data_IF_657066447622
#
_entry.id   IF_657066447622
#
_cell.length_a   1.000
_cell.length_b   1.000
_cell.length_c   1.000
_cell.angle_alpha   90.00
_cell.angle_beta   90.00
_cell.angle_gamma   90.00
#
_symmetry.space_group_name_H-M   'P 1'
#
loop_
_entity.id
_entity.type
_entity.pdbx_description
1 polymer ?
#
# COMPACT_ATOMS: atom_id res chain seq x y z
N UNK A 1 10.94 -24.37 5.33
CA UNK A 1 9.82 -25.08 5.37
C UNK A 1 10.04 -25.76 3.69
N UNK A 2 9.76 -27.60 4.23
CA UNK A 2 9.82 -28.36 3.01
C UNK A 2 8.83 -27.49 1.98
N UNK A 3 9.50 -28.21 0.77
CA UNK A 3 8.65 -27.84 -0.17
C UNK A 3 7.26 -28.52 -0.58
N UNK A 4 5.79 -27.92 -0.50
CA UNK A 4 4.30 -28.13 -0.32
C UNK A 4 3.73 -28.33 0.56
N UNK A 5 4.43 -27.55 1.98
CA UNK A 5 3.82 -27.60 3.11
C UNK A 5 3.20 -26.31 3.69
N UNK A 6 2.57 -25.89 2.44
CA UNK A 6 1.71 -24.80 2.58
C UNK A 6 1.03 -24.76 1.46
N UNK A 7 -0.47 -24.84 1.74
CA UNK A 7 -1.57 -24.99 0.90
C UNK A 7 -2.30 -23.10 0.48
N UNK A 8 -3.09 -23.38 -0.99
CA UNK A 8 -3.63 -21.96 -1.14
C UNK A 8 -5.06 -22.25 -0.03
N UNK A 9 -5.40 -21.05 0.30
CA UNK A 9 -6.47 -20.17 1.29
C UNK A 9 -6.00 -20.77 3.07
N UNK A 10 -4.77 -21.71 3.23
CA UNK A 10 -3.65 -21.44 4.42
C UNK A 10 -3.53 -20.38 5.57
N UNK A 11 -4.20 -20.41 6.52
CA UNK A 11 -3.81 -19.16 7.49
C UNK A 11 -2.22 -19.38 7.78
N UNK A 12 -1.99 -18.25 8.11
CA UNK A 12 -0.33 -18.34 8.38
C UNK A 12 -0.10 -17.09 9.35
N UNK A 13 1.02 -17.31 10.18
CA UNK A 13 1.80 -16.11 11.40
C UNK A 13 3.56 -16.68 11.41
N UNK A 14 4.04 -16.15 11.37
CA UNK A 14 5.48 -16.32 11.74
C UNK A 14 5.97 -16.16 13.27
N UNK A 15 6.23 -17.01 14.13
CA UNK A 15 6.92 -16.88 15.54
C UNK A 15 7.82 -16.52 15.23
N UNK A 16 8.46 -14.86 15.59
CA UNK A 16 9.67 -14.07 15.86
C UNK A 16 10.21 -14.32 17.60
N UNK A 17 11.23 -14.39 17.58
CA UNK A 17 11.74 -14.58 18.78
C UNK A 17 12.75 -13.38 19.21
N UNK A 18 12.89 -12.59 19.64
CA UNK A 18 13.68 -11.36 19.88
C UNK A 18 15.01 -11.76 20.72
N UNK A 19 15.88 -10.34 20.27
CA UNK A 19 17.01 -10.78 21.07
C UNK A 19 16.69 -10.75 22.40
N UNK A 20 15.57 -10.48 23.15
CA UNK A 20 15.35 -10.67 24.65
C UNK A 20 15.31 -12.31 24.83
N UNK A 21 14.57 -12.96 23.88
CA UNK A 21 14.19 -13.97 24.07
C UNK A 21 12.67 -14.15 24.20
N UNK A 22 12.04 -12.91 24.42
CA UNK A 22 10.58 -12.99 23.69
C UNK A 22 10.21 -13.14 22.33
N UNK A 23 8.98 -13.80 22.60
CA UNK A 23 8.77 -14.75 21.39
C UNK A 23 7.19 -13.89 21.10
N UNK A 24 7.28 -13.23 19.42
CA UNK A 24 5.28 -13.15 19.39
C UNK A 24 4.81 -13.80 17.98
N UNK A 25 3.58 -13.78 17.75
CA UNK A 25 3.35 -14.15 16.55
C UNK A 25 2.67 -13.07 15.25
N UNK A 26 3.59 -13.26 14.08
CA UNK A 26 3.56 -11.82 13.39
C UNK A 26 2.80 -12.64 12.44
N UNK A 27 2.42 -11.54 11.52
CA UNK A 27 2.15 -11.36 9.95
C UNK A 27 3.37 -11.78 9.68
N UNK A 28 3.27 -12.65 8.36
CA UNK A 28 4.67 -12.26 7.29
C UNK A 28 4.78 -10.81 6.58
N UNK A 29 5.80 -9.84 6.86
CA UNK A 29 6.22 -8.87 6.65
C UNK A 29 5.51 -8.43 4.82
N UNK A 30 6.25 -9.77 3.80
CA UNK A 30 5.69 -9.53 2.57
C UNK A 30 4.68 -10.52 2.30
N UNK A 31 3.64 -10.66 2.97
CA UNK A 31 2.46 -11.45 2.73
C UNK A 31 1.85 -10.86 1.91
N UNK A 32 1.35 -11.36 0.83
CA UNK A 32 0.16 -11.09 -0.59
C UNK A 32 -1.28 -11.47 -0.14
N UNK A 33 -1.72 -11.50 0.64
CA UNK A 33 -2.80 -11.43 1.58
C UNK A 33 -3.18 -11.57 2.77
N UNK A 34 -3.94 -10.72 3.09
CA UNK A 34 -4.04 -10.77 5.07
C UNK A 34 -5.95 -10.94 4.65
N UNK A 35 -6.42 -11.25 6.06
CA UNK A 35 -7.79 -11.78 6.12
C UNK A 35 -7.75 -11.25 7.56
N UNK A 36 -9.12 -10.76 8.02
CA UNK A 36 -9.88 -10.55 9.03
C UNK A 36 -10.56 -12.11 9.36
N UNK A 37 -10.33 -12.48 10.69
CA UNK A 37 -11.89 -13.17 10.78
C UNK A 37 -12.72 -12.49 11.49
N UNK A 38 -14.28 -13.22 10.72
CA UNK A 38 -15.23 -11.90 10.81
C UNK A 38 -15.60 -12.23 12.43
N UNK A 39 -15.12 -13.19 13.15
CA UNK A 39 -15.99 -13.86 14.78
C UNK A 39 -14.80 -13.30 15.96
N UNK A 40 -13.75 -13.43 15.70
CA UNK A 40 -12.39 -12.63 16.63
C UNK A 40 -12.12 -11.20 16.07
N UNK A 41 -12.02 -11.30 15.05
CA UNK A 41 -12.18 -9.67 14.28
C UNK A 41 -10.26 -10.11 13.95
N UNK A 42 -9.26 -10.71 14.42
CA UNK A 42 -8.11 -11.17 14.00
C UNK A 42 -7.44 -11.35 12.94
N UNK A 43 -6.39 -10.77 12.47
CA UNK A 43 -6.03 -10.55 11.25
C UNK A 43 -4.85 -12.11 11.14
N UNK A 44 -4.40 -12.43 10.15
CA UNK A 44 -3.48 -13.64 9.93
C UNK A 44 -3.38 -13.53 8.39
N UNK A 45 -1.82 -13.89 7.82
CA UNK A 45 -1.45 -13.75 6.40
C UNK A 45 -2.22 -15.17 6.10
N UNK A 46 -2.59 -15.07 4.74
CA UNK A 46 -2.89 -16.18 4.05
C UNK A 46 -2.52 -16.63 3.13
N UNK A 47 -1.89 -17.67 2.74
CA UNK A 47 -1.28 -18.32 1.51
C UNK A 47 -2.31 -18.03 0.46
N UNK A 48 -1.78 -16.98 -0.83
CA UNK A 48 -2.69 -16.86 -1.99
C UNK A 48 -1.67 -17.12 -2.96
N UNK A 49 -1.88 -18.84 -3.61
CA UNK A 49 -1.23 -19.56 -5.07
C UNK A 49 -2.65 -20.20 -5.32
N UNK A 50 -3.36 -19.26 -5.89
CA UNK A 50 -4.71 -19.62 -6.78
C UNK A 50 -3.85 -20.95 -7.94
N UNK A 51 -4.85 -22.05 -8.75
CA UNK A 51 -4.39 -22.95 -9.28
C UNK A 51 -4.46 -22.39 -10.34
N UNK A 52 -5.08 -21.14 -10.70
CA UNK A 52 -4.52 -20.40 -12.30
C UNK A 52 -4.19 -19.02 -12.06
N UNK A 53 -3.02 -18.73 -12.66
CA UNK A 53 -3.01 -16.76 -12.70
C UNK A 53 -4.00 -16.44 -13.48
N UNK A 54 -4.22 -15.59 -12.87
CA UNK A 54 -5.15 -14.65 -13.29
C UNK A 54 -4.67 -13.96 -15.05
N UNK A 55 -5.38 -14.52 -15.83
CA UNK A 55 -5.57 -14.24 -17.33
C UNK A 55 -6.09 -12.92 -17.67
N UNK A 56 -4.86 -12.37 -17.91
CA UNK A 56 -5.16 -10.42 -18.53
C UNK A 56 -5.56 -10.37 -19.51
N UNK A 57 -6.64 -9.75 -19.94
CA UNK A 57 -7.32 -9.70 -21.40
C UNK A 57 -7.30 -8.22 -22.19
N UNK A 58 -6.71 -7.64 -21.63
CA UNK A 58 -6.45 -6.25 -21.97
C UNK A 58 -5.09 -6.05 -21.94
N UNK A 59 -3.95 -7.03 -22.04
CA UNK A 59 -2.66 -7.00 -22.06
C UNK A 59 -1.89 -5.90 -22.97
N UNK A 60 -2.43 -4.95 -23.68
CA UNK A 60 -2.28 -4.42 -25.40
C UNK A 60 -2.26 -2.81 -24.65
N UNK A 61 -2.79 -2.59 -23.56
CA UNK A 61 -2.91 -1.37 -23.15
C UNK A 61 -1.33 -0.71 -22.52
N UNK A 62 -1.20 0.75 -23.19
CA UNK A 62 0.00 1.58 -23.58
C UNK A 62 -0.52 2.50 -22.36
N UNK A 63 0.46 2.64 -21.10
CA UNK A 63 -0.12 4.05 -20.23
C UNK A 63 0.55 5.13 -20.90
N UNK A 64 1.67 5.06 -21.53
CA UNK A 64 2.37 6.47 -22.16
C UNK A 64 1.33 7.03 -23.40
N UNK A 65 0.31 6.26 -23.71
CA UNK A 65 -0.74 6.87 -24.87
C UNK A 65 -1.39 8.60 -23.77
N UNK A 66 -1.38 8.02 -22.53
CA UNK A 66 -1.93 9.14 -21.90
C UNK A 66 -1.18 10.62 -21.82
N UNK A 67 -1.62 10.98 -22.97
CA UNK A 67 -0.91 12.56 -23.32
C UNK A 67 -0.83 13.47 -21.91
N UNK A 68 -2.40 13.54 -21.19
CA UNK A 68 -2.71 14.21 -20.37
C UNK A 68 -3.58 14.04 -19.47
N UNK A 69 -3.33 13.40 -17.84
CA UNK A 69 -3.72 12.65 -17.03
C UNK A 69 -5.46 13.47 -16.73
N UNK A 70 -6.65 12.96 -17.04
CA UNK A 70 -7.61 13.06 -16.37
C UNK A 70 -7.91 12.46 -15.24
N UNK A 71 -7.34 12.56 -13.65
CA UNK A 71 -7.89 12.05 -12.99
C UNK A 71 -9.19 11.98 -12.25
N UNK A 72 -9.72 11.13 -11.98
CA UNK A 72 -10.69 10.98 -10.88
C UNK A 72 -10.02 9.97 -9.79
N UNK A 73 -10.38 10.58 -8.60
CA UNK A 73 -10.16 9.59 -7.46
C UNK A 73 -11.08 9.01 -6.60
N UNK A 74 -10.99 8.00 -6.60
CA UNK A 74 -12.19 7.02 -5.93
C UNK A 74 -11.93 6.13 -4.78
N UNK A 75 -12.74 5.59 -3.82
CA UNK A 75 -12.65 5.09 -2.64
C UNK A 75 -13.39 4.07 -2.81
N UNK A 76 -12.70 2.36 -3.29
CA UNK A 76 -13.32 1.44 -3.80
C UNK A 76 -14.33 1.02 -2.86
N UNK A 77 -14.28 0.93 -1.70
CA UNK A 77 -15.64 0.69 -0.29
C UNK A 77 -16.44 1.90 -0.47
N UNK A 78 -16.43 2.58 -0.55
CA UNK A 78 -17.08 3.85 -0.58
C UNK A 78 -18.14 4.68 -1.84
N UNK A 79 -17.74 3.52 -3.28
CA UNK A 79 -18.21 3.54 -4.37
C UNK A 79 -19.75 3.66 -5.06
N UNK A 80 -20.37 3.44 -4.37
CA UNK A 80 -21.60 2.89 -4.75
C UNK A 80 -22.88 3.84 -3.54
N UNK A 81 -23.62 3.34 -3.44
CA UNK A 81 -25.42 4.26 -2.95
C UNK A 81 -25.60 3.20 -2.15
N UNK A 82 -25.34 1.69 -1.33
CA UNK A 82 -25.75 1.20 -0.69
C UNK A 82 -24.77 1.50 0.68
N UNK A 83 -25.58 1.43 2.00
CA UNK A 83 -24.63 1.57 3.12
C UNK A 83 -23.88 -0.12 3.75
N UNK A 84 -22.96 -0.36 2.53
CA UNK A 84 -22.00 -1.30 3.17
C UNK A 84 -20.99 -0.94 2.41
N UNK A 85 -19.81 -2.04 2.49
CA UNK A 85 -18.73 -2.16 1.66
C UNK A 85 -18.75 -2.60 0.61
N UNK A 86 -18.07 -1.42 -0.63
CA UNK A 86 -18.42 -2.17 -2.37
C UNK A 86 -17.29 -2.92 -2.32
N UNK A 87 -17.54 -3.62 -3.12
CA UNK A 87 -16.08 -4.56 -4.23
C UNK A 87 -15.44 -4.16 -5.14
N UNK A 88 -14.01 -5.03 -5.49
CA UNK A 88 -13.07 -4.55 -6.76
C UNK A 88 -13.92 -4.33 -8.01
N UNK A 89 -15.14 -5.61 -8.07
CA UNK A 89 -15.78 -6.04 -8.98
C UNK A 89 -17.01 -5.08 -9.42
N UNK A 90 -17.59 -4.47 -8.18
CA UNK A 90 -18.48 -3.43 -8.55
C UNK A 90 -18.20 -2.46 -8.67
N UNK A 91 -16.89 -1.68 -8.50
CA UNK A 91 -16.54 -0.47 -8.76
C UNK A 91 -15.89 -0.89 -10.62
N UNK A 92 -15.64 -1.93 -10.81
CA UNK A 92 -14.76 -2.11 -12.21
C UNK A 92 -15.99 -2.06 -13.25
N UNK A 93 -17.65 -2.86 -12.65
CA UNK A 93 -18.29 -3.23 -13.54
C UNK A 93 -19.69 -2.03 -13.32
N UNK A 94 -19.65 -1.35 -12.51
CA UNK A 94 -20.63 -0.25 -12.40
C UNK A 94 -20.29 1.10 -12.05
N UNK A 95 -18.90 1.35 -11.57
CA UNK A 95 -18.06 2.91 -11.66
C UNK A 95 -17.26 3.38 -12.23
N UNK A 96 -16.21 2.18 -13.08
CA UNK A 96 -15.45 2.56 -14.21
C UNK A 96 -16.50 2.58 -15.83
N UNK A 97 -17.25 2.32 -16.18
CA UNK A 97 -17.97 2.67 -17.30
C UNK A 97 -18.73 4.08 -16.86
N UNK A 98 -18.85 4.95 -15.76
CA UNK A 98 -19.37 5.98 -15.86
C UNK A 98 -18.22 7.30 -15.61
N UNK A 99 -17.09 6.38 -15.33
CA UNK A 99 -15.85 7.88 -15.06
C UNK A 99 -15.48 7.71 -16.82
N UNK A 100 -15.25 6.78 -17.60
CA UNK A 100 -15.05 6.79 -18.91
C UNK A 100 -16.16 7.30 -19.36
N UNK A 101 -17.73 7.58 -19.19
CA UNK A 101 -18.03 8.23 -20.34
C UNK A 101 -18.43 9.99 -19.75
N UNK A 102 -17.65 10.34 -18.54
CA UNK A 102 -17.28 11.37 -17.75
C UNK A 102 -16.49 12.45 -18.72
N UNK A 103 -15.68 10.97 -19.27
CA UNK A 103 -14.29 11.35 -20.13
C UNK A 103 -13.20 11.71 -19.82
N UNK A 104 -12.86 10.75 -18.30
CA UNK A 104 -12.10 10.91 -17.79
C UNK A 104 -10.89 9.55 -18.22
N UNK A 105 -9.60 9.55 -18.37
CA UNK A 105 -8.48 8.54 -18.47
C UNK A 105 -8.04 7.85 -17.73
N UNK A 106 -8.17 8.34 -16.39
CA UNK A 106 -7.15 8.15 -15.55
C UNK A 106 -7.57 7.62 -14.33
N UNK A 107 -7.85 6.96 -13.43
CA UNK A 107 -8.35 6.69 -12.02
C UNK A 107 -7.34 6.58 -11.22
N UNK A 108 -7.13 7.48 -9.95
CA UNK A 108 -6.30 7.12 -8.89
C UNK A 108 -7.10 6.08 -7.74
N UNK A 109 -7.05 5.05 -7.23
CA UNK A 109 -7.27 4.67 -6.17
C UNK A 109 -6.72 4.83 -5.34
N UNK A 110 -7.30 5.33 -4.07
CA UNK A 110 -7.01 5.42 -2.59
C UNK A 110 -6.61 4.50 -2.07
N UNK A 111 -5.88 4.44 -1.02
CA UNK A 111 -5.10 3.16 -0.28
C UNK A 111 -5.73 1.82 -0.30
N UNK A 112 -5.46 1.03 -1.37
CA UNK A 112 -6.19 -0.52 -1.15
C UNK A 112 -5.50 -1.55 -0.54
N UNK A 113 -3.86 -0.94 -0.10
CA UNK A 113 -3.09 -1.71 0.72
C UNK A 113 -3.63 -2.10 1.79
N UNK A 114 -3.77 -3.51 2.18
CA UNK A 114 -4.58 -4.20 3.61
C UNK A 114 -4.01 -3.35 5.06
N UNK A 115 -5.50 -2.81 5.70
CA UNK A 115 -5.02 -1.85 6.75
C UNK A 115 -6.38 -2.31 8.00
N UNK A 116 -5.91 -2.03 9.18
CA UNK A 116 -7.28 -2.42 10.32
C UNK A 116 -8.11 -2.01 10.60
N UNK A 117 -7.94 -0.66 10.21
CA UNK A 117 -9.24 0.31 10.64
C UNK A 117 -9.62 0.47 9.20
N UNK A 118 -10.88 0.73 8.98
CA UNK A 118 -11.30 1.07 7.32
C UNK A 118 -12.01 2.58 7.72
N UNK A 119 -12.26 2.78 9.06
CA UNK A 119 -12.22 4.25 8.67
C UNK A 119 -11.17 5.22 8.94
N UNK A 120 -9.91 4.71 8.08
CA UNK A 120 -8.40 5.14 7.96
C UNK A 120 -8.71 5.39 6.64
N UNK A 121 -9.48 5.16 5.76
CA UNK A 121 -9.99 4.59 4.36
C UNK A 121 -8.76 4.25 3.25
N UNK A 122 -8.05 2.85 3.99
CA UNK A 122 -6.28 2.73 3.55
C UNK A 122 -5.16 3.18 4.34
N UNK A 123 -5.23 4.51 4.60
CA UNK A 123 -4.15 5.24 5.23
C UNK A 123 -3.24 4.84 6.21
N UNK A 124 -3.73 3.69 6.71
CA UNK A 124 -3.13 2.77 8.02
C UNK A 124 -2.68 1.88 7.79
N UNK A 125 -2.07 1.41 6.91
CA UNK A 125 -1.61 0.33 6.23
C UNK A 125 -0.81 -0.55 7.33
N UNK A 126 -1.12 -1.91 7.14
CA UNK A 126 -0.41 -3.20 8.09
C UNK A 126 0.19 -3.91 7.35
N UNK A 127 -0.13 -4.18 5.95
CA UNK A 127 0.31 -5.23 4.88
C UNK A 127 0.38 -4.27 3.85
N UNK A 128 1.51 -4.58 3.45
CA UNK A 128 2.13 -3.90 2.36
C UNK A 128 2.00 -4.12 0.93
N UNK A 129 1.96 -5.87 0.55
CA UNK A 129 2.12 -6.40 -0.23
C UNK A 129 0.38 -7.07 -0.36
N UNK A 130 -0.21 -6.97 0.26
CA UNK A 130 -1.28 -7.14 0.44
C UNK A 130 -2.63 -6.27 0.08
N UNK A 131 -3.32 -6.51 -0.87
CA UNK A 131 -4.83 -5.69 -1.59
C UNK A 131 -5.84 -6.37 -0.18
N UNK A 132 -6.57 -4.77 0.12
CA UNK A 132 -7.06 -5.11 1.42
C UNK A 132 -8.40 -6.40 0.77
N UNK A 133 -8.40 -6.73 1.78
CA UNK A 133 -9.45 -7.90 1.63
C UNK A 133 -10.65 -7.53 1.80
N UNK A 134 -11.06 -6.52 2.40
CA UNK A 134 -12.58 -6.01 2.58
C UNK A 134 -13.59 -5.86 1.40
N UNK A 135 -12.80 -5.53 0.21
CA UNK A 135 -13.17 -5.12 -1.05
C UNK A 135 -13.04 -5.92 -2.12
N UNK A 136 -12.39 -7.50 -1.32
CA UNK A 136 -12.46 -8.68 -2.39
C UNK A 136 -10.84 -9.57 -2.54
N UNK A 137 -10.63 -10.15 -3.58
CA UNK A 137 -9.59 -10.95 -3.63
C UNK A 137 -8.63 -10.25 -4.31
N UNK A 138 -7.27 -10.69 -4.56
CA UNK A 138 -5.89 -10.35 -5.59
C UNK A 138 -6.61 -10.41 -6.64
N UNK A 139 -7.15 -11.71 -7.21
CA UNK A 139 -7.87 -11.57 -8.92
C UNK A 139 -8.86 -10.72 -9.16
N UNK A 140 -9.74 -10.08 -8.07
CA UNK A 140 -10.32 -8.98 -8.23
C UNK A 140 -10.49 -7.89 -8.37
N UNK A 141 -8.92 -7.18 -7.17
CA UNK A 141 -8.08 -5.98 -7.95
C UNK A 141 -7.56 -6.50 -9.45
N UNK A 142 -7.07 -7.35 -10.02
CA UNK A 142 -6.58 -7.50 -11.15
C UNK A 142 -7.54 -7.36 -12.24
N UNK A 143 -8.76 -8.02 -11.88
CA UNK A 143 -9.93 -7.79 -12.82
C UNK A 143 -10.06 -6.27 -13.01
N UNK A 144 -10.27 -5.47 -11.53
CA UNK A 144 -10.97 -3.89 -11.89
C UNK A 144 -9.45 -3.60 -12.83
N UNK A 145 -8.32 -3.54 -12.68
CA UNK A 145 -7.64 -2.93 -13.46
C UNK A 145 -7.44 -3.83 -14.98
N UNK A 146 -7.80 -4.56 -15.17
CA UNK A 146 -7.78 -4.88 -16.78
C UNK A 146 -9.10 -4.73 -17.17
N UNK A 147 -9.92 -4.20 -16.35
CA UNK A 147 -11.51 -4.11 -16.95
C UNK A 147 -11.32 -2.02 -17.19
N UNK A 148 -10.32 -1.45 -16.24
CA UNK A 148 -9.73 -0.29 -16.49
C UNK A 148 -9.31 0.03 -17.69
N UNK A 149 -8.21 -1.11 -18.06
CA UNK A 149 -7.27 -0.73 -19.35
C UNK A 149 -8.14 -1.36 -20.67
N UNK A 150 -9.30 -2.12 -20.57
CA UNK A 150 -10.30 -2.37 -21.26
C UNK A 150 -11.41 -0.64 -21.49
N UNK A 151 -11.09 -0.13 -20.84
CA UNK A 151 -11.92 1.15 -20.90
C UNK A 151 -10.96 2.29 -21.73
N UNK A 152 -9.28 2.15 -21.33
CA UNK A 152 -8.04 2.78 -21.89
C UNK A 152 -8.60 3.87 -20.88
N UNK A 153 -8.62 3.64 -19.14
CA UNK A 153 -8.39 4.15 -18.31
C UNK A 153 -7.36 3.52 -17.51
N UNK A 154 -6.20 4.45 -17.43
CA UNK A 154 -4.70 4.13 -16.67
C UNK A 154 -5.41 4.30 -15.25
N UNK A 155 -4.49 3.42 -14.39
CA UNK A 155 -4.93 3.09 -12.73
C UNK A 155 -3.44 3.16 -12.12
N UNK A 156 -3.62 4.77 -11.32
CA UNK A 156 -2.83 4.88 -10.05
C UNK A 156 -3.41 4.13 -9.14
N UNK A 157 -2.16 4.02 -7.56
CA UNK A 157 -2.60 3.34 -6.80
C UNK A 157 -1.66 5.08 -5.76
N UNK A 158 -2.59 4.96 -4.63
CA UNK A 158 -1.90 6.19 -3.77
C UNK A 158 -1.35 4.93 -2.75
N UNK A 159 0.05 5.11 -2.61
CA UNK A 159 0.97 4.15 -1.90
C UNK A 159 1.17 5.15 -0.59
N UNK A 160 1.06 4.41 0.32
CA UNK A 160 1.30 4.79 2.11
C UNK A 160 2.67 4.46 1.88
N UNK A 161 4.02 5.18 2.16
CA UNK A 161 5.45 4.65 2.16
C UNK A 161 5.83 5.95 3.08
N UNK A 162 5.02 6.95 3.66
CA UNK A 162 5.07 7.77 5.08
C UNK A 162 5.27 7.52 5.98
N UNK A 163 4.53 6.86 6.35
CA UNK A 163 3.97 5.47 7.56
C UNK A 163 3.33 4.69 7.26
N UNK A 164 3.39 3.77 8.70
CA UNK A 164 2.57 2.45 8.92
C UNK A 164 1.69 2.54 10.17
N UNK A 165 0.82 1.64 10.29
CA UNK A 165 0.09 1.68 11.15
C UNK A 165 0.77 1.12 12.63
N UNK A 166 0.23 1.51 13.71
CA UNK A 166 1.43 1.64 14.98
C UNK A 166 1.47 0.15 15.77
N UNK A 167 -0.08 -0.53 15.38
CA UNK A 167 -0.44 -1.79 15.38
C UNK A 167 0.78 -2.84 15.65
N UNK A 168 1.02 -3.27 16.91
CA UNK A 168 2.12 -4.91 16.32
C UNK A 168 1.35 -5.21 16.24
N UNK A 169 0.50 -6.47 16.17
CA UNK A 169 -0.23 -7.89 15.97
C UNK A 169 -0.33 -7.62 14.38
N UNK A 170 -1.07 -6.92 13.73
CA UNK A 170 -1.58 -6.67 12.76
C UNK A 170 -0.09 -6.27 11.69
N UNK A 171 0.82 -5.26 11.87
CA UNK A 171 1.34 -4.15 11.41
C UNK A 171 2.80 -4.60 11.56
N UNK A 172 4.07 -4.12 11.47
CA UNK A 172 5.20 -3.83 10.94
C UNK A 172 5.76 -3.19 12.53
N UNK A 173 5.14 -2.81 13.18
CA UNK A 173 5.92 -2.11 14.49
C UNK A 173 6.14 -3.03 15.52
N UNK A 174 7.36 -2.98 15.91
CA UNK A 174 7.91 -3.96 17.09
C UNK A 174 8.23 -5.26 16.69
N UNK A 175 8.36 -5.40 14.94
CA UNK A 175 8.24 -6.42 14.02
C UNK A 175 9.29 -7.99 14.91
N UNK A 176 10.07 -7.06 15.76
CA UNK A 176 11.22 -8.19 15.75
C UNK A 176 11.73 -7.80 17.65
N UNK A 177 10.86 -7.13 17.95
CA UNK A 177 10.61 -6.91 19.75
C UNK A 177 12.02 -5.96 19.75
N UNK A 178 12.64 -5.50 18.74
CA UNK A 178 13.78 -4.61 18.91
C UNK A 178 13.20 -2.89 18.88
N UNK A 179 12.14 -2.95 18.73
CA UNK A 179 11.78 -1.13 18.21
C UNK A 179 12.35 -0.80 17.00
N UNK A 180 12.67 -1.17 16.26
CA UNK A 180 13.72 -0.23 15.41
C UNK A 180 14.08 -1.00 13.87
N UNK A 181 13.14 -1.87 13.81
CA UNK A 181 13.44 -2.83 12.39
C UNK A 181 13.19 -1.96 11.33
N UNK A 182 12.11 -1.11 11.36
CA UNK A 182 11.42 -0.82 9.71
C UNK A 182 11.46 1.09 10.23
N UNK A 183 11.48 1.60 11.64
CA UNK A 183 11.23 3.16 12.04
C UNK A 183 12.24 3.34 12.48
N UNK A 184 12.00 5.04 12.63
CA UNK A 184 13.09 5.27 13.17
C UNK A 184 12.71 5.47 14.55
N UNK A 185 14.15 5.36 15.48
CA UNK A 185 13.91 5.00 16.81
C UNK A 185 12.98 6.43 18.06
N UNK A 186 12.37 6.21 18.57
CA UNK A 186 12.13 7.12 19.38
C UNK A 186 11.02 7.96 19.00
N UNK A 187 10.56 9.50 19.86
CA UNK A 187 9.96 10.63 19.21
C UNK A 187 9.81 10.48 17.58
N UNK A 188 11.31 10.77 16.88
CA UNK A 188 11.25 10.58 15.06
C UNK A 188 10.67 9.23 14.88
N UNK A 189 10.42 7.98 15.37
CA UNK A 189 9.95 6.66 14.62
C UNK A 189 8.26 7.06 14.96
N UNK A 190 7.77 8.37 15.33
CA UNK A 190 6.10 8.38 15.61
C UNK A 190 5.67 9.57 15.00
N UNK A 191 4.38 9.30 14.54
CA UNK A 191 4.14 10.56 13.61
C UNK A 191 2.86 10.95 14.37
N UNK A 192 2.53 12.27 15.48
CA UNK A 192 1.87 12.52 16.51
C UNK A 192 0.23 12.43 15.91
N UNK A 193 0.59 13.49 14.66
CA UNK A 193 -1.14 13.36 14.09
C UNK A 193 -2.32 12.77 13.50
N UNK A 194 -1.62 11.54 13.25
CA UNK A 194 -1.67 10.28 12.48
C UNK A 194 -1.86 8.97 13.48
N UNK A 195 -0.94 9.23 14.38
CA UNK A 195 -1.46 8.21 15.61
C UNK A 195 -0.29 7.01 14.43
N UNK A 196 0.90 6.97 14.18
CA UNK A 196 1.46 5.89 13.31
C UNK A 196 2.87 6.30 12.99
N UNK A 197 3.81 5.02 13.03
CA UNK A 197 5.21 5.12 12.79
C UNK A 197 5.80 5.24 11.45
N UNK A 198 7.01 5.94 11.84
CA UNK A 198 7.56 6.86 10.57
C UNK A 198 9.00 5.84 9.91
N UNK A 199 8.80 5.07 8.96
CA UNK A 199 9.83 4.57 8.31
C UNK A 199 11.28 5.07 8.55
N UNK A 200 11.87 4.65 8.93
CA UNK A 200 14.02 4.82 8.13
C UNK A 200 14.19 4.79 6.98
N UNK A 201 13.99 5.96 6.29
CA UNK A 201 14.75 5.75 4.80
C UNK A 201 16.63 5.53 4.71
N UNK A 202 17.07 5.73 5.96
CA UNK A 202 18.89 6.32 6.06
C UNK A 202 19.03 3.94 6.28
N UNK A 203 17.90 3.24 6.18
CA UNK A 203 18.27 1.88 6.23
C UNK A 203 18.19 1.25 4.72
N UNK A 204 19.20 0.35 4.49
CA UNK A 204 19.22 -0.11 3.22
C UNK A 204 17.87 -1.58 3.06
N UNK A 205 17.82 -1.76 4.03
CA UNK A 205 16.64 -3.04 3.72
C UNK A 205 15.02 -2.54 4.28
N UNK A 206 15.23 -1.37 4.67
CA UNK A 206 13.88 -0.07 4.91
C UNK A 206 13.59 0.24 3.30
N UNK A 207 14.42 1.19 2.23
CA UNK A 207 14.69 0.67 0.76
C UNK A 207 14.45 -0.43 -0.05
N UNK A 208 14.84 -1.34 0.36
CA UNK A 208 14.54 -2.71 -0.23
C UNK A 208 13.27 -2.98 -0.01
N UNK A 209 12.75 -2.72 1.46
CA UNK A 209 11.27 -3.19 1.48
C UNK A 209 10.17 -2.41 0.52
N UNK A 210 10.40 -0.93 1.14
CA UNK A 210 9.77 -0.21 -0.25
C UNK A 210 9.45 -0.02 -1.74
N UNK A 211 11.04 -0.07 -2.02
CA UNK A 211 10.93 -0.15 -3.36
C UNK A 211 10.21 -1.74 -3.91
N UNK A 212 10.95 -2.39 -3.32
CA UNK A 212 10.18 -3.92 -3.81
C UNK A 212 8.73 -3.91 -3.54
N UNK A 213 7.92 -2.93 -2.67
CA UNK A 213 6.46 -2.87 -2.26
C UNK A 213 6.53 -2.30 -4.28
N UNK A 214 7.14 -1.02 -4.26
CA UNK A 214 6.57 -0.41 -5.46
C UNK A 214 6.26 -1.27 -6.86
N UNK A 215 7.44 -2.26 -7.33
CA UNK A 215 7.81 -3.32 -8.24
C UNK A 215 6.72 -4.35 -7.94
N UNK A 216 6.02 -4.71 -6.87
CA UNK A 216 5.15 -5.60 -6.57
C UNK A 216 3.65 -5.11 -7.08
N UNK A 217 3.67 -3.92 -7.37
CA UNK A 217 2.06 -3.18 -7.73
C UNK A 217 2.48 -2.96 -8.82
N UNK A 218 3.72 -2.82 -9.44
CA UNK A 218 3.91 -2.71 -11.02
C UNK A 218 3.54 -3.78 -11.69
N UNK A 219 4.44 -4.88 -11.57
CA UNK A 219 4.48 -6.39 -11.72
C UNK A 219 3.22 -7.03 -11.56
N UNK A 220 3.18 -7.36 -10.10
CA UNK A 220 1.52 -7.90 -10.09
C UNK A 220 0.53 -7.84 -10.54
N UNK A 221 0.50 -6.13 -10.29
CA UNK A 221 -0.84 -5.37 -10.32
C UNK A 221 -1.24 -4.93 -11.54
N UNK A 222 -0.15 -4.51 -12.32
CA UNK A 222 0.04 -3.37 -13.75
C UNK A 222 -0.25 -2.49 -12.90
N UNK A 223 -0.53 -1.66 -11.93
CA UNK A 223 -0.97 -0.62 -11.91
C UNK A 223 -0.11 0.57 -12.98
N UNK A 224 -0.43 1.57 -13.35
CA UNK A 224 0.40 2.34 -14.11
C UNK A 224 1.15 3.34 -13.93
N UNK A 225 1.32 3.45 -12.37
CA UNK A 225 1.97 4.83 -11.44
C UNK A 225 1.23 4.82 -10.38
N UNK A 226 1.79 5.93 -9.81
CA UNK A 226 1.64 6.25 -8.16
C UNK A 226 1.30 7.65 -7.75
N UNK A 227 0.73 7.75 -6.85
CA UNK A 227 0.65 8.78 -6.06
C UNK A 227 1.23 8.45 -4.72
N UNK A 228 2.15 9.03 -4.17
CA UNK A 228 3.10 8.98 -2.69
C UNK A 228 2.05 10.11 -1.70
N UNK A 229 1.74 9.04 -0.62
CA UNK A 229 1.09 10.07 0.20
C UNK A 229 1.98 10.22 1.08
N UNK A 230 1.55 11.63 2.19
CA UNK A 230 2.21 12.07 3.44
C UNK A 230 3.60 12.37 2.92
N UNK A 231 3.71 12.96 1.41
CA UNK A 231 5.35 13.40 1.52
C UNK A 231 5.78 14.47 1.81
N UNK A 232 5.36 15.42 2.58
CA UNK A 232 5.72 16.66 3.32
C UNK A 232 5.86 16.26 4.70
N UNK A 233 5.74 14.99 4.96
CA UNK A 233 5.96 14.31 6.17
C UNK A 233 7.36 13.62 6.20
N UNK A 234 7.64 12.98 4.50
CA UNK A 234 8.76 12.25 4.40
C UNK A 234 10.17 13.11 4.45
N UNK A 235 9.62 14.08 3.54
CA UNK A 235 10.44 15.39 3.16
C UNK A 235 11.32 16.17 4.12
N UNK A 236 11.20 16.08 4.85
CA UNK A 236 10.93 17.40 6.38
C UNK A 236 10.97 16.75 7.87
N UNK A 237 11.92 16.92 8.62
CA UNK A 237 11.86 16.60 9.98
C UNK A 237 11.02 17.16 11.03
N UNK A 238 10.07 18.22 10.25
CA UNK A 238 9.39 19.14 11.04
C UNK A 238 7.55 18.55 10.51
N UNK A 239 8.11 17.71 9.79
CA UNK A 239 6.83 16.99 9.09
C UNK A 239 5.66 18.03 8.93
N UNK A 240 6.06 19.22 7.87
CA UNK A 240 5.44 20.49 7.82
C UNK A 240 4.56 21.04 9.04
N UNK A 241 4.79 21.20 10.04
CA UNK A 241 4.78 21.88 11.33
C UNK A 241 5.05 23.33 10.99
N UNK A 242 6.27 23.36 10.44
CA UNK A 242 6.66 24.73 10.22
C UNK A 242 6.11 25.31 8.89
N UNK A 243 6.43 26.68 9.02
CA UNK A 243 6.00 27.29 7.50
C UNK A 243 7.06 27.23 6.51
N UNK A 244 6.22 27.15 5.17
CA UNK A 244 7.16 27.12 3.95
C UNK A 244 7.04 28.56 3.60
N UNK A 245 7.31 29.73 4.30
CA UNK A 245 7.51 30.94 3.74
C UNK A 245 8.47 31.47 2.95
N UNK A 246 9.89 30.70 2.67
CA UNK A 246 11.01 31.53 2.01
C UNK A 246 11.06 30.32 1.14
N UNK A 247 11.99 30.71 0.38
CA UNK A 247 12.70 29.01 -0.08
C UNK A 247 13.76 28.50 0.27
N UNK A 248 14.69 28.95 1.29
CA UNK A 248 15.21 28.50 2.03
C UNK A 248 14.51 27.20 3.08
N UNK A 249 13.17 27.32 3.25
CA UNK A 249 12.51 26.21 3.85
C UNK A 249 12.64 24.95 3.34
N UNK A 250 12.50 25.02 2.30
CA UNK A 250 12.23 23.85 0.64
C UNK A 250 13.63 22.84 0.72
N UNK A 251 14.45 23.50 1.21
CA UNK A 251 16.01 22.98 0.82
C UNK A 251 16.81 23.24 1.68
N UNK A 252 16.89 23.63 3.01
CA UNK A 252 17.46 23.88 4.81
C UNK A 252 17.83 22.85 4.93
N UNK A 253 18.33 22.72 6.38
CA UNK A 253 19.26 21.81 7.34
C UNK A 253 17.40 20.96 7.57
N UNK A 254 15.95 21.62 7.48
CA UNK A 254 14.86 20.35 7.92
C UNK A 254 14.77 19.37 6.69
N UNK A 255 15.66 19.24 6.03
CA UNK A 255 15.54 18.23 4.77
C UNK A 255 15.92 16.94 5.18
N UNK A 256 15.03 15.72 5.12
CA UNK A 256 15.68 14.57 5.13
C UNK A 256 15.97 13.69 4.19
N UNK A 257 17.54 13.93 3.74
CA UNK A 257 18.25 13.88 2.62
C UNK A 257 18.08 12.20 2.56
N UNK A 258 17.77 11.17 3.65
CA UNK A 258 17.52 9.81 3.29
C UNK A 258 15.85 9.37 2.35
N UNK A 259 14.94 10.22 3.02
CA UNK A 259 13.48 10.44 2.22
C UNK A 259 13.89 10.94 0.35
N UNK A 260 14.64 11.76 0.44
CA UNK A 260 14.54 12.54 -0.81
C UNK A 260 15.94 11.44 -1.79
N UNK A 261 16.63 10.53 -1.21
CA UNK A 261 17.15 9.30 -1.87
C UNK A 261 16.31 8.55 -2.71
N UNK A 262 15.30 7.89 -1.62
CA UNK A 262 14.13 6.80 -1.58
C UNK A 262 13.31 7.34 -2.11
N UNK A 263 12.66 8.69 -2.21
CA UNK A 263 12.19 9.15 -3.77
C UNK A 263 12.33 9.06 -4.83
N UNK A 264 13.64 9.53 -5.10
CA UNK A 264 14.49 9.65 -6.56
C UNK A 264 14.37 8.20 -7.09
N UNK A 265 15.02 7.13 -6.31
CA UNK A 265 15.03 6.02 -6.31
C UNK A 265 13.67 4.91 -6.74
N UNK A 266 12.86 5.46 -5.86
CA UNK A 266 11.37 5.35 -6.66
C UNK A 266 10.63 5.42 -7.57
N UNK A 267 11.26 6.62 -7.84
CA UNK A 267 10.64 7.56 -9.45
C UNK A 267 11.16 6.79 -10.29
N UNK A 268 12.96 6.53 -10.36
CA UNK A 268 13.77 5.97 -11.62
C UNK A 268 13.17 4.31 -11.52
N UNK A 269 12.82 3.63 -10.21
CA UNK A 269 12.08 2.41 -10.66
C UNK A 269 10.77 2.39 -11.26
N UNK A 270 10.05 3.41 -11.31
CA UNK A 270 8.86 3.53 -11.90
C UNK A 270 9.20 3.74 -13.40
N UNK A 271 9.81 4.89 -13.82
CA UNK A 271 9.92 4.78 -15.17
C UNK A 271 10.63 3.76 -16.06
#
# INVERSE_FOLDING_TARGET
LPPDSLAHGQKVKVHVVGADGTGKDRIPAWITRTVQDPSTYDFSGEIWMPERPYEWRNSGFDPSRVDVPFIYEAHVGMSGEEERVHTYREFADQVLPRIAALGYNTVQLMAVQEHPYYGSFGYHVSSFFAPSSRFGTPEDLKYLIDQAHGLNIAVLLDVVHSHAVKNEAEGLNDFDGSGGMYFLPGERGRHPDWDSCCFDYGRDEVIEFLLSNVRWWLEEFRFDGFRFDGVTSMLYFHRGHEPFGELGAYFGSSVDPDAVAYLQLASTLIQ
#
